data_IF_952269380377
#
_entry.id   IF_952269380377
#
_cell.length_a   1.000
_cell.length_b   1.000
_cell.length_c   1.000
_cell.angle_alpha   90.00
_cell.angle_beta   90.00
_cell.angle_gamma   90.00
#
_symmetry.space_group_name_H-M   'P 1'
#
loop_
_entity.id
_entity.type
_entity.pdbx_description
1 polymer ?
#
# COMPACT_ATOMS: atom_id res chain seq x y z
N UNK A 1 -19.30 3.51 -17.77
CA UNK A 1 -18.96 3.46 -16.32
C UNK A 1 -17.16 3.08 -16.00
N UNK A 2 -16.39 3.83 -15.80
CA UNK A 2 -14.91 3.55 -16.03
C UNK A 2 -15.22 2.95 -14.06
N UNK A 3 -14.04 1.99 -14.71
CA UNK A 3 -13.53 1.48 -12.89
C UNK A 3 -13.13 2.89 -12.70
N UNK A 4 -13.23 2.96 -11.14
CA UNK A 4 -12.15 3.94 -10.36
C UNK A 4 -11.53 2.89 -9.60
N UNK A 5 -10.48 2.75 -10.17
CA UNK A 5 -9.49 1.99 -9.36
C UNK A 5 -9.25 2.08 -7.77
N UNK A 6 -9.21 3.69 -7.68
CA UNK A 6 -9.08 4.07 -6.48
C UNK A 6 -9.61 3.55 -5.14
N UNK A 7 -11.08 3.16 -5.84
CA UNK A 7 -12.06 2.14 -4.78
C UNK A 7 -10.88 1.39 -4.59
N UNK A 8 -10.56 0.65 -4.86
CA UNK A 8 -9.56 -0.84 -4.31
C UNK A 8 -8.13 -0.31 -3.63
N UNK A 9 -7.81 0.78 -3.78
CA UNK A 9 -6.83 1.74 -2.84
C UNK A 9 -7.84 1.99 -1.49
N UNK A 10 -7.01 1.49 0.06
CA UNK A 10 -7.96 1.69 1.21
C UNK A 10 -6.61 2.29 2.24
N UNK A 11 -7.25 3.13 3.01
CA UNK A 11 -6.02 3.55 4.41
C UNK A 11 -6.34 2.43 5.36
N UNK A 12 -5.44 2.44 5.76
CA UNK A 12 -5.23 1.08 7.25
C UNK A 12 -5.19 2.18 8.19
N UNK A 13 -5.88 1.85 9.10
CA UNK A 13 -5.88 2.13 10.60
C UNK A 13 -5.47 1.20 11.73
N UNK A 14 -3.76 1.69 11.98
CA UNK A 14 -2.83 0.97 12.93
C UNK A 14 -3.21 1.94 14.24
N UNK A 15 -4.12 2.78 14.59
CA UNK A 15 -4.04 3.89 15.52
C UNK A 15 -2.86 4.70 15.83
N UNK A 16 -1.73 4.35 15.95
CA UNK A 16 -0.94 4.69 15.58
C UNK A 16 0.29 4.86 14.28
N UNK A 17 0.26 3.64 14.06
CA UNK A 17 1.15 3.80 12.25
C UNK A 17 -0.15 3.44 11.74
N UNK A 18 -0.35 4.77 10.55
CA UNK A 18 -1.84 5.20 9.22
C UNK A 18 -0.45 4.30 8.09
N UNK A 19 -1.11 3.99 7.30
CA UNK A 19 -0.67 3.50 5.80
C UNK A 19 -1.46 3.48 4.49
N UNK A 20 -1.28 2.69 4.00
CA UNK A 20 -2.17 2.69 2.87
C UNK A 20 -2.19 1.15 2.23
N UNK A 21 -2.95 0.53 2.13
CA UNK A 21 -3.70 -0.87 1.46
C UNK A 21 -3.83 -0.77 0.01
N UNK A 22 -3.95 -2.00 -0.80
CA UNK A 22 -4.82 -2.58 -2.01
C UNK A 22 -5.38 -4.07 -2.07
N UNK A 23 -6.12 -4.39 -2.99
CA UNK A 23 -6.55 -5.42 -3.27
C UNK A 23 -6.35 -5.83 -4.48
N UNK A 24 -5.32 -6.80 -4.85
CA UNK A 24 -5.79 -7.47 -6.05
C UNK A 24 -5.95 -8.99 -6.12
N UNK A 25 -6.88 -9.03 -7.16
CA UNK A 25 -7.94 -10.04 -6.38
C UNK A 25 -8.97 -10.63 -5.10
N UNK A 26 -8.48 -11.23 -4.43
CA UNK A 26 -8.42 -11.30 -2.96
C UNK A 26 -7.58 -11.00 -2.07
N UNK A 27 -6.96 -10.59 -2.41
CA UNK A 27 -5.45 -10.49 -1.61
C UNK A 27 -5.47 -8.74 -1.21
N UNK A 28 -5.08 -8.68 0.10
CA UNK A 28 -4.68 -7.42 0.18
C UNK A 28 -3.12 -7.04 0.28
N UNK A 29 -2.72 -5.79 -0.20
CA UNK A 29 -0.86 -5.94 -0.12
C UNK A 29 -0.57 -4.75 0.67
N UNK A 30 0.28 -4.55 0.99
CA UNK A 30 0.56 -3.15 1.89
C UNK A 30 1.90 -3.87 2.10
N UNK A 31 3.03 -2.09 2.41
CA UNK A 31 4.24 -2.38 3.14
C UNK A 31 4.04 -3.39 4.40
N UNK A 32 4.88 -3.40 4.72
CA UNK A 32 5.15 -4.88 6.10
C UNK A 32 5.83 -3.76 7.34
N UNK A 33 6.67 -2.70 7.21
CA UNK A 33 6.47 -1.91 8.30
C UNK A 33 5.27 -1.10 8.65
N UNK A 34 4.37 -1.03 8.22
CA UNK A 34 3.52 -0.21 8.33
C UNK A 34 2.48 -1.46 9.83
N UNK A 35 3.10 -2.41 10.18
CA UNK A 35 2.88 -3.11 11.38
C UNK A 35 3.95 -3.55 12.14
N UNK A 36 4.62 -2.40 12.24
CA UNK A 36 5.72 -2.72 12.99
C UNK A 36 5.45 -2.29 14.58
N UNK A 37 4.03 -1.57 14.55
CA UNK A 37 3.89 -0.89 15.88
C UNK A 37 2.51 -1.32 16.41
N UNK A 38 2.23 -2.50 15.86
CA UNK A 38 0.90 -3.44 16.27
C UNK A 38 0.74 -4.81 16.00
N UNK A 39 -0.25 -5.57 16.13
CA UNK A 39 -0.28 -7.03 15.72
C UNK A 39 -1.67 -7.04 14.87
N UNK A 40 -2.40 -6.09 15.16
CA UNK A 40 -3.64 -5.91 14.71
C UNK A 40 -3.83 -4.51 13.77
N UNK A 41 -4.15 -4.25 12.45
CA UNK A 41 -4.56 -3.37 11.92
C UNK A 41 -6.29 -3.47 11.36
N UNK A 42 -6.72 -2.46 10.89
CA UNK A 42 -7.96 -2.18 9.93
C UNK A 42 -8.19 -1.43 9.02
N UNK A 43 -8.97 -2.18 8.01
CA UNK A 43 -8.93 -1.33 6.84
C UNK A 43 -10.61 -1.36 6.47
N UNK A 44 -11.12 -1.10 5.49
CA UNK A 44 -12.55 -0.92 4.71
C UNK A 44 -12.38 -0.79 3.38
N UNK A 45 -13.62 -2.11 2.85
CA UNK A 45 -13.72 -2.20 1.43
C UNK A 45 -15.37 -2.00 1.55
N UNK A 46 -15.93 -1.75 1.17
CA UNK A 46 -17.42 -1.78 0.07
C UNK A 46 -18.12 -0.97 1.33
N UNK A 47 -17.75 -0.38 2.48
CA UNK A 47 -18.02 -0.31 4.13
C UNK A 47 -17.96 -1.15 5.26
N UNK A 48 -17.28 -2.59 4.40
CA UNK A 48 -17.34 -3.38 5.74
C UNK A 48 -15.84 -3.45 6.01
N UNK A 49 -15.93 -3.63 7.51
CA UNK A 49 -14.70 -3.32 8.35
C UNK A 49 -13.55 -4.66 8.20
N UNK A 50 -12.45 -4.74 7.90
CA UNK A 50 -11.73 -6.26 7.38
C UNK A 50 -10.62 -5.67 8.48
N UNK A 51 -10.47 -6.63 9.24
CA UNK A 51 -9.54 -6.73 10.42
C UNK A 51 -7.73 -7.97 9.77
N UNK A 52 -6.95 -6.87 10.08
CA UNK A 52 -5.77 -7.55 9.01
C UNK A 52 -5.26 -8.04 10.74
N UNK A 53 -4.80 -9.09 10.95
CA UNK A 53 -3.85 -9.83 12.32
C UNK A 53 -2.62 -10.51 11.42
N UNK A 54 -1.52 -9.85 11.78
CA UNK A 54 -0.19 -9.91 11.30
C UNK A 54 0.16 -11.26 11.14
N UNK A 55 -0.63 -12.36 12.17
CA UNK A 55 -0.54 -13.85 12.42
C UNK A 55 -1.22 -14.87 11.29
N UNK A 56 -1.73 -14.06 10.88
CA UNK A 56 -2.89 -14.45 9.43
C UNK A 56 -2.42 -14.11 7.92
N UNK A 57 -1.34 -13.34 8.30
CA UNK A 57 -0.46 -12.49 7.05
C UNK A 57 -0.27 -14.09 6.61
N UNK A 58 -0.71 -14.63 4.66
CA UNK A 58 0.10 -15.48 3.88
C UNK A 58 1.65 -15.11 3.65
N UNK A 59 2.08 -14.33 3.57
CA UNK A 59 3.45 -13.65 3.91
C UNK A 59 3.26 -11.90 4.83
N UNK A 60 4.57 -12.30 5.56
CA UNK A 60 4.94 -11.03 6.61
C UNK A 60 6.27 -10.99 6.84
N UNK A 61 7.12 -9.58 5.84
CA UNK A 61 8.37 -9.35 6.38
C UNK A 61 8.43 -7.86 6.25
N UNK A 62 9.33 -7.30 7.55
CA UNK A 62 9.66 -5.94 7.33
C UNK A 62 11.15 -5.70 7.91
N UNK A 63 11.73 -4.92 7.25
CA UNK A 63 13.00 -4.81 7.74
C UNK A 63 13.18 -3.92 9.48
N UNK A 64 14.18 -4.07 10.29
CA UNK A 64 14.01 -3.97 11.51
C UNK A 64 14.59 -2.44 11.39
N UNK A 65 13.72 -1.27 11.80
CA UNK A 65 14.49 0.09 12.02
C UNK A 65 13.71 0.76 10.82
N UNK A 66 14.45 2.55 11.24
CA UNK A 66 13.98 3.40 9.89
C UNK A 66 14.80 2.81 8.48
N UNK A 67 15.48 1.81 8.42
CA UNK A 67 16.28 2.11 7.44
C UNK A 67 15.76 0.68 6.29
N UNK A 68 16.02 1.23 5.18
CA UNK A 68 15.51 0.74 4.09
C UNK A 68 16.59 -0.03 3.94
N UNK A 69 16.72 -1.74 4.05
CA UNK A 69 17.66 -2.96 3.10
C UNK A 69 16.94 -3.93 2.13
N UNK A 70 17.63 -3.43 0.66
CA UNK A 70 17.28 -3.94 -0.14
C UNK A 70 17.16 -5.44 -0.42
N UNK A 71 18.05 -5.96 0.90
CA UNK A 71 17.97 -7.63 0.71
C UNK A 71 16.64 -7.48 1.63
N UNK A 72 15.93 -7.04 2.10
CA UNK A 72 14.84 -7.65 3.07
C UNK A 72 13.16 -7.14 2.70
N UNK A 73 12.23 -7.96 2.01
CA UNK A 73 11.43 -7.76 1.37
C UNK A 73 10.72 -6.42 2.50
N UNK A 74 9.59 -5.18 1.97
CA UNK A 74 9.17 -4.88 3.24
C UNK A 74 7.69 -4.61 2.48
N UNK A 75 6.88 -5.90 2.77
CA UNK A 75 5.59 -6.23 2.42
C UNK A 75 4.80 -6.90 3.58
N UNK A 76 3.25 -6.92 3.31
CA UNK A 76 2.49 -7.81 4.34
C UNK A 76 1.39 -8.30 3.21
N UNK A 77 1.14 -9.22 3.20
CA UNK A 77 0.14 -9.49 2.27
C UNK A 77 -1.02 -10.70 2.97
N UNK A 78 -2.32 -10.55 2.75
CA UNK A 78 -2.79 -11.17 3.71
C UNK A 78 -4.70 -11.37 2.46
N UNK A 79 -5.13 -13.06 2.91
CA UNK A 79 -6.55 -13.54 2.05
C UNK A 79 -7.53 -12.58 2.71
N UNK A 80 -8.34 -12.29 1.89
CA UNK A 80 -9.53 -11.11 2.01
C UNK A 80 -10.63 -11.97 1.32
N UNK A 81 -11.20 -12.94 1.44
CA UNK A 81 -12.47 -13.15 1.47
C UNK A 81 -13.01 -12.62 0.80
N UNK A 82 -13.81 -12.78 -0.09
CA UNK A 82 -15.13 -11.97 -0.61
C UNK A 82 -14.78 -10.51 -1.31
N UNK A 83 -13.69 -10.16 -1.25
CA UNK A 83 -13.28 -9.22 -1.92
C UNK A 83 -12.60 -9.89 -3.50
N UNK A 84 -12.80 -9.06 -4.72
CA UNK A 84 -12.68 -9.30 -5.97
C UNK A 84 -12.62 -7.99 -6.50
N UNK A 85 -10.92 -7.44 -6.69
CA UNK A 85 -10.75 -6.87 -6.66
C UNK A 85 -10.14 -6.65 -9.18
N UNK A 86 -10.69 -6.07 -9.48
CA UNK A 86 -9.89 -5.90 -11.08
C UNK A 86 -8.80 -5.82 -11.15
N UNK A 87 -8.01 -5.48 -10.22
CA UNK A 87 -6.26 -4.70 -10.19
C UNK A 87 -5.71 -6.02 -10.77
N UNK A 88 -4.48 -6.45 -11.38
CA UNK A 88 -3.33 -7.41 -11.55
C UNK A 88 -1.82 -7.13 -11.25
N UNK A 89 -1.16 -7.97 -10.78
CA UNK A 89 0.36 -7.72 -10.91
C UNK A 89 0.45 -7.62 -12.07
N UNK A 90 1.66 -6.42 -12.29
CA UNK A 90 2.74 -6.70 -13.62
C UNK A 90 3.40 -8.09 -13.60
N UNK A 91 3.43 -8.49 -14.82
CA UNK A 91 4.35 -9.81 -14.71
C UNK A 91 6.03 -9.30 -15.10
N UNK A 92 5.72 -8.14 -15.27
CA UNK A 92 7.36 -7.78 -15.86
C UNK A 92 7.75 -6.53 -14.52
N UNK A 93 8.57 -5.95 -14.85
CA UNK A 93 9.43 -5.02 -13.86
C UNK A 93 8.89 -4.23 -14.45
N UNK A 94 8.55 -2.17 -14.26
CA UNK A 94 8.72 -1.42 -15.10
C UNK A 94 9.93 -1.17 -15.53
N UNK A 95 9.99 -0.37 -16.87
CA UNK A 95 10.91 -0.10 -17.81
C UNK A 95 11.29 1.51 -17.21
N UNK A 96 12.78 1.78 -17.37
CA UNK A 96 13.59 3.21 -16.87
C UNK A 96 12.68 4.43 -17.73
N UNK A 97 11.85 5.26 -16.88
CA UNK A 97 11.43 5.68 -17.95
C UNK A 97 9.91 5.85 -17.88
N UNK A 98 9.19 5.13 -17.95
CA UNK A 98 7.68 4.85 -17.60
C UNK A 98 7.30 5.48 -16.64
N UNK A 99 5.91 5.76 -17.18
CA UNK A 99 5.05 6.47 -15.92
C UNK A 99 4.49 6.04 -15.17
N UNK A 100 4.47 5.74 -13.91
CA UNK A 100 3.61 5.31 -12.89
C UNK A 100 2.42 6.03 -12.14
N UNK A 101 1.52 5.63 -12.09
CA UNK A 101 0.31 6.54 -11.27
C UNK A 101 0.43 6.02 -9.69
N UNK A 102 0.88 6.42 -8.27
CA UNK A 102 0.79 6.52 -7.36
C UNK A 102 -0.71 6.82 -6.79
N UNK A 103 -1.71 5.82 -5.99
CA UNK A 103 -2.29 6.40 -5.51
C UNK A 103 -2.70 5.96 -3.76
N UNK A 104 -2.64 7.24 -3.00
CA UNK A 104 -2.67 7.35 -2.01
C UNK A 104 -4.31 7.73 -1.16
N UNK A 105 -4.08 6.99 -0.01
CA UNK A 105 -5.13 7.50 1.07
C UNK A 105 -4.63 7.84 2.01
N UNK A 106 -4.95 9.61 2.65
CA UNK A 106 -4.62 9.99 3.86
C UNK A 106 -5.83 10.82 5.10
N UNK A 107 -5.73 10.31 6.16
CA UNK A 107 -6.22 11.43 7.04
C UNK A 107 -5.68 12.52 7.11
N UNK A 108 -6.60 13.71 6.97
CA UNK A 108 -6.63 15.05 7.45
C UNK A 108 -7.87 15.31 8.04
N UNK A 109 -7.16 16.28 8.52
CA UNK A 109 -7.75 17.14 9.64
C UNK A 109 -8.31 18.08 8.91
N UNK A 110 -9.80 18.17 8.64
CA UNK A 110 -10.65 19.45 8.26
C UNK A 110 -11.53 20.46 9.21
N UNK A 111 -11.05 21.58 9.31
CA UNK A 111 -12.08 22.61 9.84
C UNK A 111 -12.97 22.78 9.46
N UNK A 112 -14.58 22.25 10.22
CA UNK A 112 -15.72 22.37 9.95
C UNK A 112 -16.20 23.67 10.46
N UNK A 113 -16.13 24.58 9.13
CA UNK A 113 -16.67 26.11 9.90
C UNK A 113 -17.84 26.29 9.18
N UNK A 114 -18.94 25.84 8.89
CA UNK A 114 -20.17 26.00 8.33
C UNK A 114 -21.21 26.40 9.89
N UNK A 115 -20.65 26.89 11.15
CA UNK A 115 -21.87 27.46 11.47
C UNK A 115 -21.19 28.70 11.62
N UNK A 116 -22.27 30.03 11.56
CA UNK A 116 -21.85 31.28 11.13
C UNK A 116 -21.44 31.78 12.81
N UNK A 117 -21.17 31.11 13.80
CA UNK A 117 -20.65 31.19 15.34
C UNK A 117 -19.44 30.95 15.71
N UNK A 118 -18.68 31.80 15.63
CA UNK A 118 -17.37 32.02 15.60
C UNK A 118 -16.78 30.71 16.63
N UNK A 119 -17.19 30.23 18.08
CA UNK A 119 -17.21 29.51 18.95
C UNK A 119 -17.17 27.89 18.76
N UNK A 120 -17.00 27.72 17.79
CA UNK A 120 -17.55 26.17 17.86
C UNK A 120 -16.16 25.50 16.33
N UNK A 121 -15.06 25.66 16.63
CA UNK A 121 -14.28 24.70 15.46
C UNK A 121 -14.70 23.10 15.94
N UNK A 122 -15.58 22.82 15.02
CA UNK A 122 -15.59 20.97 14.90
C UNK A 122 -14.42 20.62 13.65
N UNK A 123 -13.66 20.25 14.39
CA UNK A 123 -12.57 19.21 13.60
C UNK A 123 -13.03 17.91 13.12
N UNK A 124 -13.00 17.40 11.90
CA UNK A 124 -13.56 16.44 11.54
C UNK A 124 -12.29 15.99 10.92
N UNK A 125 -12.15 14.72 11.16
CA UNK A 125 -11.07 13.87 10.04
C UNK A 125 -11.85 12.97 8.61
N UNK A 126 -11.24 13.58 7.59
CA UNK A 126 -11.69 12.50 6.58
C UNK A 126 -10.42 11.98 5.95
N UNK A 127 -10.86 11.04 5.12
CA UNK A 127 -9.78 10.41 4.17
C UNK A 127 -10.34 11.22 3.27
N UNK A 128 -8.80 11.31 2.36
CA UNK A 128 -8.80 12.61 1.12
C UNK A 128 -7.84 11.22 0.45
N UNK A 129 -7.79 11.21 -0.82
CA UNK A 129 -7.12 10.26 -2.42
C UNK A 129 -6.31 11.71 -2.90
N UNK A 130 -4.68 10.94 -2.56
CA UNK A 130 -4.04 11.66 -3.15
C UNK A 130 -3.34 11.14 -4.43
N UNK A 131 -3.15 11.57 -5.42
CA UNK A 131 -2.48 10.72 -6.87
C UNK A 131 -1.32 11.61 -6.90
N UNK A 132 -0.35 10.95 -7.67
CA UNK A 132 1.27 11.72 -7.79
C UNK A 132 1.62 10.89 -9.11
N UNK A 133 2.61 11.46 -10.14
CA UNK A 133 2.81 10.54 -10.85
C UNK A 133 4.11 10.80 -10.76
N UNK A 134 4.51 9.43 -10.68
CA UNK A 134 6.22 8.61 -10.15
C UNK A 134 6.75 8.17 -12.00
N UNK A 135 7.96 8.61 -12.14
CA UNK A 135 8.88 8.28 -13.34
C UNK A 135 10.07 7.48 -12.99
N UNK A 136 9.89 5.96 -13.45
CA UNK A 136 10.60 5.29 -13.07
C UNK A 136 12.02 5.29 -13.53
N UNK A 137 12.84 5.33 -12.24
CA UNK A 137 14.79 5.79 -12.61
C UNK A 137 15.44 4.62 -11.90
N UNK A 138 15.08 3.62 -11.53
CA UNK A 138 15.93 2.52 -11.24
C UNK A 138 15.20 1.42 -11.30
N UNK A 139 15.54 0.47 -11.70
CA UNK A 139 14.81 -1.50 -11.95
C UNK A 139 15.38 -2.50 -11.12
N UNK A 140 15.25 -3.23 -9.72
CA UNK A 140 16.01 -4.47 -9.85
C UNK A 140 14.91 -5.25 -9.10
N UNK A 141 14.96 -5.88 -7.75
CA UNK A 141 14.30 -6.80 -6.77
C UNK A 141 13.33 -5.49 -6.59
N UNK A 142 13.51 -4.12 -6.09
CA UNK A 142 12.84 -2.72 -5.91
C UNK A 142 13.09 -2.04 -7.49
N UNK A 143 11.77 -0.67 -7.11
CA UNK A 143 12.05 -0.04 -8.15
C UNK A 143 12.76 1.30 -7.29
N UNK A 144 13.10 2.62 -7.84
CA UNK A 144 12.71 3.66 -7.97
C UNK A 144 12.25 5.20 -8.64
N UNK A 145 11.43 5.55 -8.39
CA UNK A 145 11.00 6.66 -9.03
C UNK A 145 10.91 7.86 -8.20
N UNK A 146 11.01 9.14 -9.11
CA UNK A 146 10.51 10.19 -9.04
C UNK A 146 8.90 10.27 -9.52
N UNK A 147 8.71 11.41 -8.37
CA UNK A 147 7.05 11.62 -8.48
C UNK A 147 7.09 13.24 -8.37
N UNK A 148 5.93 13.66 -9.04
CA UNK A 148 5.55 15.13 -9.37
C UNK A 148 4.90 15.71 -8.21
N UNK A 149 5.25 14.58 -6.64
CA UNK A 149 4.76 14.98 -5.33
C UNK A 149 5.58 14.85 -4.76
N UNK A 150 5.86 15.43 -3.87
CA UNK A 150 6.61 14.58 -2.24
C UNK A 150 5.54 13.96 -1.83
N UNK A 151 5.75 12.53 -1.45
CA UNK A 151 5.39 11.76 -0.67
C UNK A 151 5.34 11.81 0.91
N UNK A 152 4.30 11.60 1.90
CA UNK A 152 4.36 12.09 2.79
C UNK A 152 4.11 10.83 4.18
N UNK A 153 4.92 10.80 5.13
CA UNK A 153 4.28 9.43 6.08
C UNK A 153 3.21 9.28 5.80
N UNK A 154 2.49 7.76 6.12
CA UNK A 154 1.71 7.42 5.75
C UNK A 154 0.77 6.93 4.16
N UNK A 155 1.61 7.27 2.91
CA UNK A 155 1.55 6.81 1.70
C UNK A 155 2.38 5.64 1.87
N UNK A 156 2.71 5.03 2.66
CA UNK A 156 3.68 3.41 2.63
C UNK A 156 2.54 2.97 2.39
N UNK A 157 3.05 1.42 1.78
CA UNK A 157 2.04 0.21 1.18
C UNK A 157 0.98 0.67 -0.10
N UNK A 158 0.87 2.37 -0.20
CA UNK A 158 0.03 2.82 -1.78
C UNK A 158 0.62 2.34 -2.91
N UNK A 159 0.27 1.29 -4.16
CA UNK A 159 0.26 0.92 -5.06
C UNK A 159 0.68 1.92 -6.23
N UNK A 160 1.97 1.78 -6.98
CA UNK A 160 1.82 1.92 -8.44
C UNK A 160 1.56 1.34 -9.84
N UNK A 161 0.76 2.38 -10.41
CA UNK A 161 0.10 1.75 -11.27
C UNK A 161 0.06 2.23 -12.62
N UNK A 162 -0.05 1.52 -13.61
CA UNK A 162 -1.04 1.92 -14.60
C UNK A 162 -1.72 1.46 -15.36
N UNK A 163 -3.16 2.16 -15.35
CA UNK A 163 -3.94 1.63 -15.53
C UNK A 163 -4.74 0.45 -14.28
N UNK A 164 -5.21 -0.85 -14.22
CA UNK A 164 -5.17 -1.55 -13.54
C UNK A 164 -4.30 -2.18 -13.50
N UNK A 165 -3.13 -2.39 -13.87
CA UNK A 165 -1.79 -3.34 -13.69
C UNK A 165 -1.03 -2.46 -12.72
N UNK A 166 -0.42 -3.17 -11.58
CA UNK A 166 0.43 -2.62 -10.56
C UNK A 166 1.77 -2.95 -10.92
N UNK A 167 2.00 -2.84 -10.66
CA UNK A 167 3.81 -2.24 -10.59
C UNK A 167 4.70 -2.76 -9.61
N UNK A 168 4.64 -1.72 -8.62
CA UNK A 168 5.04 -2.32 -7.14
C UNK A 168 3.77 -1.61 -6.07
N UNK A 169 4.86 -1.88 -4.80
CA UNK A 169 4.17 -1.40 -3.52
C UNK A 169 5.50 -0.24 -2.70
N UNK A 170 4.70 1.11 -2.79
CA UNK A 170 5.38 1.70 -1.95
C UNK A 170 5.93 1.41 -0.33
N UNK A 171 7.24 1.27 -0.58
CA UNK A 171 7.66 0.94 0.76
C UNK A 171 9.05 2.40 1.62
N UNK A 172 8.98 3.30 0.96
CA UNK A 172 10.03 4.61 1.28
C UNK A 172 10.15 5.68 0.54
N UNK A 173 10.12 7.10 1.12
CA UNK A 173 10.52 8.21 0.51
C UNK A 173 11.36 8.81 0.83
N UNK A 174 12.26 9.24 0.33
CA UNK A 174 13.49 10.63 1.06
C UNK A 174 12.82 11.71 1.30
N UNK A 175 12.58 11.96 2.63
CA UNK A 175 11.99 13.35 2.92
C UNK A 175 12.53 14.14 2.35
N UNK A 176 11.95 15.17 2.04
CA UNK A 176 11.52 16.44 1.82
C UNK A 176 11.96 16.11 0.24
N UNK A 177 12.11 15.26 -1.09
CA UNK A 177 12.53 14.71 -1.88
C UNK A 177 11.22 14.22 -2.77
N UNK A 178 11.17 14.17 -4.15
CA UNK A 178 10.66 13.66 -4.66
C UNK A 178 10.61 12.24 -4.91
N UNK A 179 11.65 11.30 -4.40
CA UNK A 179 12.61 10.58 -4.59
C UNK A 179 11.78 9.50 -4.01
N UNK A 180 11.16 8.07 -4.30
CA UNK A 180 10.73 6.95 -3.54
C UNK A 180 11.08 5.69 -4.20
N UNK A 181 11.03 5.10 -3.37
CA UNK A 181 11.51 3.26 -3.51
C UNK A 181 10.49 2.79 -3.35
N UNK A 182 10.02 1.46 -4.23
CA UNK A 182 8.79 0.44 -4.17
C UNK A 182 9.13 -0.51 -4.13
N UNK A 183 8.59 -1.83 -3.91
CA UNK A 183 9.00 -2.95 -3.82
C UNK A 183 8.06 -3.51 -5.02
N UNK A 184 8.80 -4.37 -6.12
CA UNK A 184 8.24 -4.46 -7.52
C UNK A 184 6.82 -5.40 -6.99
N UNK A 185 6.31 -6.22 -7.98
CA UNK A 185 4.95 -6.60 -8.46
C UNK A 185 5.90 -8.15 -8.28
N UNK A 186 6.94 -8.17 -9.35
CA UNK A 186 7.66 -9.72 -9.84
C UNK A 186 8.06 -10.14 -8.29
N UNK A 187 8.68 -9.49 -7.29
CA UNK A 187 8.94 -9.79 -6.54
C UNK A 187 8.18 -10.35 -5.67
N UNK A 188 6.60 -9.04 -4.90
CA UNK A 188 5.34 -9.58 -4.34
C UNK A 188 5.46 -11.39 -5.12
N UNK A 189 4.94 -11.62 -6.33
CA UNK A 189 4.46 -12.38 -7.24
C UNK A 189 4.98 -13.63 -6.69
N UNK A 190 6.43 -13.58 -7.06
CA UNK A 190 7.24 -14.43 -6.17
C UNK A 190 7.06 -14.87 -5.11
N UNK A 191 7.06 -13.85 -4.08
CA UNK A 191 6.49 -14.22 -2.44
C UNK A 191 5.66 -15.22 -2.17
N UNK A 192 4.86 -14.52 -3.07
CA UNK A 192 3.04 -15.33 -2.64
C UNK A 192 3.29 -17.08 -3.02
N UNK A 193 3.96 -17.26 -4.59
CA UNK A 193 4.01 -18.68 -5.46
C UNK A 193 5.11 -19.39 -3.69
N UNK A 194 5.95 -18.76 -3.05
CA UNK A 194 6.80 -19.57 -2.46
C UNK A 194 6.45 -19.93 -1.01
N UNK A 195 5.46 -19.24 -0.45
CA UNK A 195 4.76 -19.26 0.43
C UNK A 195 3.48 -20.04 0.83
N UNK A 196 2.76 -20.17 -0.46
CA UNK A 196 2.06 -21.28 -0.86
C UNK A 196 2.59 -22.88 -0.78
N UNK A 197 3.91 -23.01 -1.86
CA UNK A 197 3.77 -24.24 -1.77
C UNK A 197 4.96 -24.79 -0.41
N UNK A 198 5.39 -23.77 0.57
CA UNK A 198 5.25 -23.71 1.48
C UNK A 198 4.21 -24.74 2.77
N UNK A 199 3.20 -24.46 2.92
CA UNK A 199 1.74 -24.47 3.22
C UNK A 199 1.25 -26.22 2.87
N UNK A 200 1.50 -26.14 1.30
CA UNK A 200 1.03 -27.63 0.80
C UNK A 200 1.87 -28.59 1.09
N UNK A 201 3.00 -28.26 1.60
CA UNK A 201 4.01 -29.68 1.67
C UNK A 201 4.09 -30.05 3.31
N UNK A 202 3.78 -29.25 4.49
CA UNK A 202 3.36 -29.54 5.51
C UNK A 202 1.99 -29.93 6.01
N UNK A 203 0.98 -29.92 4.82
CA UNK A 203 0.12 -30.98 5.21
C UNK A 203 -0.16 -32.08 4.82
N UNK A 204 0.65 -32.59 4.26
CA UNK A 204 1.30 -33.66 3.57
C UNK A 204 2.27 -35.07 4.67
N UNK A 205 1.86 -35.01 6.08
CA UNK A 205 2.50 -35.95 6.61
C UNK A 205 2.47 -35.89 7.74
#
# INVERSE_FOLDING_TARGET
MGILFENYVTFIDGGTSDGVGFFVGNLFITAGHVFNEGQTHSTYFGGQRIVLDKSEAIFFKSPFGDFFDPDIPDVAIFDCAGVNSPLVFAEDMPIIGQELTNVSKRRVVVDDSHSGCPSIFTRKEVIQIHTCIGKVTHTTDYGECHTDKILRKGDSGSPLMNGNTVYGVLIAGEPGTPRCVFQSSASIVTLIRNSTHSKSASDSI
#
